data_IF_240999590684
#
_entry.id   IF_240999590684
#
_cell.length_a   1.000
_cell.length_b   1.000
_cell.length_c   1.000
_cell.angle_alpha   90.00
_cell.angle_beta   90.00
_cell.angle_gamma   90.00
#
_symmetry.space_group_name_H-M   'P 1'
#
loop_
_entity.id
_entity.type
_entity.pdbx_description
1 polymer ?
#
# COMPACT_ATOMS: atom_id res chain seq x y z
N UNK A 1 28.92 -3.58 22.31
CA UNK A 1 28.10 -4.24 21.52
C UNK A 1 29.85 -4.21 20.28
N UNK A 2 29.94 -5.49 20.13
CA UNK A 2 30.73 -6.01 18.82
C UNK A 2 30.35 -5.40 17.81
N UNK A 3 31.74 -4.79 16.86
CA UNK A 3 31.51 -4.31 15.96
C UNK A 3 30.74 -5.28 14.28
N UNK A 4 31.32 -6.55 14.94
CA UNK A 4 30.87 -7.81 13.84
C UNK A 4 29.55 -7.93 14.13
N UNK A 5 28.85 -7.97 15.48
CA UNK A 5 27.53 -7.80 15.59
C UNK A 5 26.53 -7.36 15.30
N UNK A 6 26.98 -6.23 14.83
CA UNK A 6 26.03 -5.28 14.47
C UNK A 6 25.91 -5.56 13.08
N UNK A 7 27.39 -5.37 12.25
CA UNK A 7 27.08 -6.07 11.22
C UNK A 7 26.25 -7.36 11.05
N UNK A 8 26.14 -8.39 11.35
CA UNK A 8 25.68 -9.36 11.47
C UNK A 8 24.13 -9.25 11.48
N UNK A 9 23.85 -8.37 12.46
CA UNK A 9 22.09 -7.71 12.93
C UNK A 9 21.58 -6.67 11.02
N UNK A 10 22.44 -6.29 10.84
CA UNK A 10 22.08 -5.36 9.62
C UNK A 10 21.95 -6.51 8.51
N UNK A 11 22.86 -7.20 8.30
CA UNK A 11 22.77 -8.01 7.12
C UNK A 11 21.59 -8.81 7.24
N UNK A 12 21.28 -9.74 8.28
CA UNK A 12 19.96 -10.62 8.81
C UNK A 12 18.71 -9.51 8.52
N UNK A 13 19.07 -8.60 8.63
CA UNK A 13 17.52 -7.60 8.48
C UNK A 13 17.67 -6.84 7.31
N UNK A 14 18.52 -6.75 6.40
CA UNK A 14 18.61 -6.95 4.75
C UNK A 14 17.81 -7.83 4.49
N UNK A 15 18.48 -9.30 4.57
CA UNK A 15 17.61 -10.31 3.64
C UNK A 15 16.24 -10.84 3.93
N UNK A 16 15.83 -10.52 5.46
CA UNK A 16 14.32 -10.59 6.44
C UNK A 16 13.60 -9.70 4.81
N UNK A 17 13.46 -8.43 5.34
CA UNK A 17 13.08 -7.42 4.02
C UNK A 17 13.55 -7.85 2.77
N UNK A 18 14.48 -8.34 1.77
CA UNK A 18 13.88 -9.43 0.97
C UNK A 18 13.29 -10.33 0.55
N UNK A 19 12.93 -10.76 1.22
CA UNK A 19 12.42 -12.50 1.50
C UNK A 19 10.76 -11.72 1.87
N UNK A 20 10.15 -10.71 2.09
CA UNK A 20 9.07 -10.43 2.26
C UNK A 20 8.24 -10.25 0.70
N UNK A 21 7.83 -11.41 0.20
CA UNK A 21 7.11 -11.51 -0.89
C UNK A 21 5.93 -10.34 -0.63
N UNK A 22 5.09 -9.51 -1.70
CA UNK A 22 4.40 -8.99 -1.61
C UNK A 22 3.28 -9.89 -2.13
N UNK A 23 2.67 -9.96 -0.64
CA UNK A 23 1.34 -10.81 -0.45
C UNK A 23 -0.13 -10.36 -1.17
N UNK A 24 0.17 -10.39 -1.91
CA UNK A 24 -0.72 -9.69 -3.47
C UNK A 24 -2.27 -10.42 -2.87
N UNK A 25 -3.20 -8.95 -2.42
CA UNK A 25 -4.19 -9.67 -1.38
C UNK A 25 -5.18 -10.36 -2.31
N UNK A 26 -5.92 -11.67 -2.07
CA UNK A 26 -6.62 -12.49 -3.06
C UNK A 26 -8.04 -11.80 -2.73
N UNK A 27 -8.91 -11.94 -3.61
CA UNK A 27 -10.07 -11.45 -3.81
C UNK A 27 -10.96 -11.57 -2.96
N UNK A 28 -11.13 -12.90 -2.42
CA UNK A 28 -11.75 -13.70 -1.28
C UNK A 28 -11.21 -12.59 0.12
N UNK A 29 -9.61 -12.74 0.26
CA UNK A 29 -9.52 -11.71 1.33
C UNK A 29 -9.75 -10.08 1.22
N UNK A 30 -9.58 -9.69 0.35
CA UNK A 30 -9.97 -7.89 0.29
C UNK A 30 -11.60 -8.00 0.14
N UNK A 31 -12.39 -8.87 -0.26
CA UNK A 31 -13.90 -8.23 0.19
C UNK A 31 -14.06 -8.70 2.11
N UNK A 32 -13.14 -9.85 2.55
CA UNK A 32 -13.13 -9.86 4.03
C UNK A 32 -13.09 -8.75 4.28
N UNK A 33 -11.64 -8.32 4.41
CA UNK A 33 -11.34 -7.05 4.69
C UNK A 33 -11.78 -5.04 4.28
N UNK A 34 -12.80 -5.66 3.52
CA UNK A 34 -13.30 -4.22 3.17
C UNK A 34 -12.42 -3.21 2.13
N UNK A 35 -11.24 -4.21 1.43
CA UNK A 35 -10.42 -3.45 1.06
C UNK A 35 -10.59 -3.45 0.10
N UNK A 36 -9.90 -2.35 -1.25
CA UNK A 36 -10.57 -2.45 -2.47
C UNK A 36 -9.27 -2.79 -3.49
N UNK A 37 -9.72 -3.93 -3.95
CA UNK A 37 -9.20 -4.62 -4.51
C UNK A 37 -9.07 -4.19 -5.99
N UNK A 38 -7.76 -3.88 -6.11
CA UNK A 38 -6.74 -2.82 -7.31
C UNK A 38 -7.79 -4.02 -9.02
N UNK A 39 -8.20 -4.96 -8.69
CA UNK A 39 -8.62 -5.95 -9.99
C UNK A 39 -9.51 -5.13 -10.34
N UNK A 40 -11.00 -4.95 -9.37
CA UNK A 40 -12.07 -4.51 -9.60
C UNK A 40 -11.99 -2.70 -9.36
N UNK A 41 -11.26 -2.33 -8.17
CA UNK A 41 -11.44 -1.07 -8.26
C UNK A 41 -9.72 -0.33 -8.27
N UNK A 42 -10.15 1.36 -8.47
CA UNK A 42 -9.54 1.89 -8.66
C UNK A 42 -8.38 2.94 -7.14
N UNK A 43 -7.24 2.77 -7.40
CA UNK A 43 -6.06 2.89 -6.19
C UNK A 43 -6.55 4.39 -5.13
N UNK A 44 -7.16 4.92 -6.57
CA UNK A 44 -7.73 6.72 -6.02
C UNK A 44 -9.12 7.00 -5.75
N UNK A 45 -9.75 7.41 -4.14
CA UNK A 45 -11.05 7.71 -4.02
C UNK A 45 -11.65 6.79 -2.83
N UNK A 46 -12.38 7.05 -2.75
CA UNK A 46 -13.65 6.34 -2.25
C UNK A 46 -14.05 4.80 -3.02
N UNK A 47 -14.82 3.80 -2.65
CA UNK A 47 -14.60 2.56 -3.39
C UNK A 47 -15.19 3.06 -4.74
N UNK A 48 -14.39 2.98 -5.99
CA UNK A 48 -14.67 3.58 -7.32
C UNK A 48 -14.03 1.85 -8.09
N UNK A 49 -15.35 1.54 -8.81
CA UNK A 49 -15.01 0.68 -9.55
C UNK A 49 -14.39 1.01 -11.02
N UNK A 50 -12.75 0.13 -11.66
CA UNK A 50 -12.53 0.17 -12.87
C UNK A 50 -13.42 -0.05 -13.50
N UNK A 51 -12.83 -0.28 -15.00
CA UNK A 51 -13.65 -0.44 -16.13
C UNK A 51 -13.79 -1.80 -15.80
N UNK A 52 -13.69 -3.28 -15.45
CA UNK A 52 -13.38 -4.20 -15.23
C UNK A 52 -14.57 -4.18 -14.10
N UNK A 53 -14.54 -4.03 -13.27
CA UNK A 53 -15.48 -3.44 -12.11
C UNK A 53 -17.04 -3.45 -11.87
N UNK A 54 -17.14 -2.01 -12.83
CA UNK A 54 -18.13 -1.55 -14.26
C UNK A 54 -18.83 -2.66 -14.79
N UNK A 55 -18.09 -3.34 -15.12
CA UNK A 55 -18.72 -4.45 -16.32
C UNK A 55 -19.39 -5.62 -15.35
N UNK A 56 -18.25 -5.56 -14.12
CA UNK A 56 -19.22 -7.06 -13.23
C UNK A 56 -20.25 -6.90 -12.56
N UNK A 57 -20.45 -5.33 -12.41
CA UNK A 57 -21.67 -5.08 -11.44
C UNK A 57 -22.42 -5.47 -12.47
N UNK A 58 -22.25 -4.49 -13.72
CA UNK A 58 -23.89 -4.41 -14.50
C UNK A 58 -23.87 -5.68 -15.30
N UNK A 59 -23.16 -6.25 -15.03
CA UNK A 59 -23.32 -7.92 -16.01
C UNK A 59 -23.33 -8.99 -15.05
N UNK A 60 -24.33 -9.20 -14.08
CA UNK A 60 -24.81 -10.22 -12.69
C UNK A 60 -23.68 -10.37 -12.44
N UNK A 61 -22.59 -10.09 -11.95
CA UNK A 61 -21.61 -10.58 -11.63
C UNK A 61 -20.83 -11.33 -12.12
N UNK A 62 -20.52 -11.14 -13.59
CA UNK A 62 -20.01 -12.07 -14.28
C UNK A 62 -19.17 -11.33 -15.27
N UNK A 63 -17.86 -11.85 -15.35
CA UNK A 63 -16.90 -11.72 -16.75
C UNK A 63 -16.90 -12.22 -18.38
N UNK A 64 -18.16 -12.65 -18.66
CA UNK A 64 -18.37 -13.57 -19.47
C UNK A 64 -18.60 -12.54 -20.56
N UNK A 65 -17.94 -12.85 -21.85
CA UNK A 65 -17.87 -11.95 -23.11
C UNK A 65 -17.19 -10.48 -22.63
N UNK A 66 -16.46 -10.25 -21.36
CA UNK A 66 -16.06 -8.94 -21.14
C UNK A 66 -14.53 -9.30 -21.99
N UNK A 67 -14.13 -8.37 -22.42
CA UNK A 67 -13.30 -8.45 -23.98
C UNK A 67 -12.36 -6.58 -23.21
N UNK A 68 -11.24 -6.65 -23.01
CA UNK A 68 -10.52 -5.63 -22.30
C UNK A 68 -10.30 -4.29 -23.04
N UNK A 69 -10.70 -3.15 -22.54
CA UNK A 69 -10.17 -2.48 -23.91
C UNK A 69 -8.82 -2.05 -24.11
N UNK A 70 -8.33 -2.20 -25.97
CA UNK A 70 -7.03 -2.11 -26.15
C UNK A 70 -6.47 -1.22 -24.84
N UNK A 71 -5.17 -1.14 -24.50
CA UNK A 71 -4.91 -0.26 -23.37
C UNK A 71 -4.94 1.19 -24.20
N UNK A 72 -5.84 1.77 -23.88
CA UNK A 72 -6.10 3.28 -24.41
C UNK A 72 -4.75 3.88 -23.65
N UNK A 73 -4.37 4.65 -25.02
CA UNK A 73 -3.06 6.09 -24.51
C UNK A 73 -3.05 6.38 -23.02
N UNK A 74 -1.65 6.10 -22.42
CA UNK A 74 -2.00 6.45 -20.81
C UNK A 74 -2.54 8.11 -20.88
N UNK A 75 -3.61 8.09 -19.93
CA UNK A 75 -4.51 9.43 -20.08
C UNK A 75 -3.58 10.41 -19.37
N UNK A 76 -4.27 11.45 -20.00
CA UNK A 76 -3.32 12.67 -19.81
C UNK A 76 -2.98 13.08 -18.11
N UNK A 77 -2.47 13.27 -17.77
CA UNK A 77 -1.94 13.45 -16.09
C UNK A 77 -3.20 14.47 -15.48
N UNK A 78 -4.01 14.30 -14.68
CA UNK A 78 -4.60 14.55 -13.88
C UNK A 78 -4.24 15.69 -13.65
N UNK A 79 -5.04 16.87 -14.28
CA UNK A 79 -4.77 18.33 -13.74
C UNK A 79 -5.07 19.00 -12.78
N UNK A 80 -6.26 18.32 -12.11
CA UNK A 80 -6.82 18.94 -10.73
C UNK A 80 -5.99 17.29 -9.60
N UNK A 81 -5.44 17.94 -8.78
CA UNK A 81 -5.50 16.87 -7.11
C UNK A 81 -6.61 17.00 -6.19
N UNK A 82 -7.49 16.42 -6.64
CA UNK A 82 -9.29 15.84 -5.89
C UNK A 82 -8.78 15.62 -4.61
N UNK A 83 -8.37 16.92 -3.61
CA UNK A 83 -8.53 16.44 -2.17
C UNK A 83 -9.01 15.71 -1.63
N UNK A 84 -9.48 14.00 -2.31
CA UNK A 84 -10.23 12.84 -1.40
C UNK A 84 -9.19 12.76 -0.35
N UNK A 85 -10.03 13.04 1.13
CA UNK A 85 -9.73 13.39 2.47
C UNK A 85 -8.72 12.10 2.93
N UNK A 86 -7.13 12.46 2.96
CA UNK A 86 -6.18 11.85 3.24
C UNK A 86 -6.59 10.37 3.51
N UNK A 87 -6.61 9.15 2.72
CA UNK A 87 -6.50 8.14 3.27
C UNK A 87 -5.36 8.09 3.79
N UNK A 88 -4.51 7.95 5.46
CA UNK A 88 -3.46 7.74 5.46
C UNK A 88 -2.64 6.41 5.43
N UNK A 89 -1.66 6.31 4.33
CA UNK A 89 -0.99 4.93 3.75
C UNK A 89 -1.14 4.53 5.25
N UNK A 90 -0.75 3.44 5.54
CA UNK A 90 -0.35 2.38 6.59
C UNK A 90 1.56 2.90 6.82
N UNK A 91 1.90 2.95 5.94
CA UNK A 91 3.37 3.39 5.61
C UNK A 91 3.82 5.08 6.40
N UNK A 92 2.55 6.33 6.40
CA UNK A 92 2.98 6.97 6.97
C UNK A 92 2.70 7.45 7.93
N UNK A 93 1.56 6.35 8.59
CA UNK A 93 1.28 6.27 10.46
C UNK A 93 2.75 5.53 11.16
N UNK A 94 3.29 4.28 10.24
CA UNK A 94 4.01 3.58 10.80
C UNK A 94 5.60 4.35 10.56
N UNK A 95 5.96 5.32 9.92
CA UNK A 95 6.80 6.27 9.85
C UNK A 95 6.79 7.33 11.11
N UNK A 96 5.68 8.07 11.26
CA UNK A 96 5.39 9.00 12.06
C UNK A 96 5.88 8.38 13.54
N UNK A 97 5.37 7.12 13.83
CA UNK A 97 5.74 6.41 15.15
C UNK A 97 6.70 5.80 15.33
N UNK A 98 7.49 5.54 14.43
CA UNK A 98 9.50 5.19 14.30
C UNK A 98 10.11 6.79 14.24
N UNK A 99 9.76 7.60 13.97
CA UNK A 99 10.36 9.10 14.45
C UNK A 99 10.07 9.32 15.33
N UNK A 100 8.66 9.63 16.64
CA UNK A 100 8.83 9.69 17.40
C UNK A 100 9.49 8.40 18.46
N UNK A 101 9.61 7.31 18.15
CA UNK A 101 10.18 6.91 19.32
C UNK A 101 11.73 7.21 18.98
N UNK A 102 12.24 7.73 18.11
CA UNK A 102 13.82 7.88 17.77
C UNK A 102 13.79 9.20 18.74
N UNK A 103 12.98 10.22 18.34
CA UNK A 103 13.18 11.30 18.85
C UNK A 103 12.79 11.77 20.65
N UNK A 104 12.26 10.41 20.82
CA UNK A 104 12.38 10.37 22.55
C UNK A 104 13.41 9.39 22.90
N UNK A 105 14.25 8.67 22.38
CA UNK A 105 15.20 8.33 22.79
C UNK A 105 16.17 9.07 22.80
N UNK A 106 16.65 9.98 21.53
CA UNK A 106 17.33 10.94 21.02
C UNK A 106 17.30 12.01 22.91
N UNK A 107 16.48 12.60 23.16
CA UNK A 107 16.12 13.41 24.36
C UNK A 107 16.46 12.45 25.62
N UNK A 108 16.20 11.40 25.82
CA UNK A 108 16.68 10.98 27.15
C UNK A 108 18.07 10.42 26.72
N UNK A 109 18.61 10.19 25.54
CA UNK A 109 20.05 10.17 26.00
C UNK A 109 20.53 11.39 26.19
N UNK A 110 20.21 12.37 25.59
CA UNK A 110 20.90 13.88 25.62
C UNK A 110 20.58 14.29 27.67
N UNK A 111 19.39 14.15 27.93
CA UNK A 111 19.36 14.18 29.36
C UNK A 111 19.97 13.23 30.16
N UNK A 112 20.70 12.36 29.71
CA UNK A 112 21.30 11.20 30.59
C UNK A 112 23.10 11.32 30.22
N UNK A 113 23.15 12.58 29.49
CA UNK A 113 24.57 12.88 29.25
C UNK A 113 25.62 13.80 30.06
#
# INVERSE_FOLDING_TARGET
>A
MNKRFINLIILSLGIVLLLSSTAYARTEYAAKESRNCPYCHTADGPPQLNEIGVYYATNNHSLEGYVPSPEATPAPEPTEEINIGVHMDVWNVGLIAFATVLLILAIVYAIRL
#
